data_IF_433744466039
#
_entry.id   IF_433744466039
#
_cell.length_a   1.000
_cell.length_b   1.000
_cell.length_c   1.000
_cell.angle_alpha   90.00
_cell.angle_beta   90.00
_cell.angle_gamma   90.00
#
_symmetry.space_group_name_H-M   'P 1'
#
loop_
_entity.id
_entity.type
_entity.pdbx_description
1 polymer ?
#
# COMPACT_ATOMS: atom_id res chain seq x y z
N UNK A 1 11.52 16.94 57.82
CA UNK A 1 12.12 16.13 57.19
C UNK A 1 12.17 16.89 55.50
N UNK A 2 13.34 17.23 55.04
CA UNK A 2 12.92 18.62 54.25
C UNK A 2 14.37 18.55 53.79
N UNK A 3 14.95 17.42 53.63
CA UNK A 3 16.53 17.84 52.92
C UNK A 3 17.21 16.17 52.31
N UNK A 4 15.83 15.97 51.16
CA UNK A 4 16.63 14.90 50.53
C UNK A 4 16.81 15.00 48.90
N UNK A 5 17.35 15.81 48.11
CA UNK A 5 17.41 15.97 46.77
C UNK A 5 17.30 17.47 46.50
N UNK A 6 19.13 18.16 46.09
CA UNK A 6 18.47 19.87 45.92
C UNK A 6 18.68 19.27 44.33
N UNK A 7 19.47 18.27 43.51
CA UNK A 7 19.70 18.10 42.41
C UNK A 7 18.50 18.41 41.71
N UNK A 8 17.36 17.93 41.26
CA UNK A 8 15.75 18.40 40.75
C UNK A 8 15.44 19.86 40.85
N UNK A 9 15.60 20.54 42.02
CA UNK A 9 15.03 21.60 42.36
C UNK A 9 16.28 22.84 41.32
N UNK A 10 17.65 22.44 41.66
CA UNK A 10 18.31 23.23 40.48
C UNK A 10 18.21 23.05 39.11
N UNK A 11 18.05 21.80 39.02
CA UNK A 11 17.38 21.34 37.38
C UNK A 11 16.65 22.09 37.14
N UNK A 12 15.40 22.60 37.94
CA UNK A 12 13.94 23.04 37.60
C UNK A 12 14.31 24.92 37.20
N UNK A 13 15.26 25.49 38.69
CA UNK A 13 15.55 26.80 38.59
C UNK A 13 16.92 26.99 36.81
N UNK A 14 17.72 26.06 36.40
CA UNK A 14 18.42 26.27 35.88
C UNK A 14 17.84 26.25 34.29
N UNK A 15 16.74 25.54 33.98
CA UNK A 15 15.71 25.26 33.11
C UNK A 15 14.74 26.71 32.91
N UNK A 16 13.99 26.73 33.65
CA UNK A 16 13.47 28.21 33.84
C UNK A 16 14.49 29.19 33.54
N UNK A 17 15.33 29.26 34.15
CA UNK A 17 16.58 30.64 34.09
C UNK A 17 17.20 31.11 32.61
N UNK A 18 17.56 29.65 32.19
CA UNK A 18 18.21 29.77 30.99
C UNK A 18 17.52 28.86 29.77
N UNK A 19 16.09 27.97 30.02
CA UNK A 19 15.98 27.14 28.82
C UNK A 19 14.96 27.92 28.34
N UNK A 20 14.98 27.81 26.40
CA UNK A 20 14.29 28.34 25.72
C UNK A 20 12.74 27.96 25.84
N UNK A 21 11.54 28.75 25.70
CA UNK A 21 10.36 28.48 25.57
C UNK A 21 10.02 27.24 25.41
N UNK A 22 10.07 26.13 24.80
CA UNK A 22 10.37 24.92 24.10
C UNK A 22 10.78 23.99 25.32
N UNK A 23 12.17 24.66 25.30
CA UNK A 23 12.54 23.59 26.63
C UNK A 23 11.82 23.57 28.27
N UNK A 24 11.43 24.68 28.32
CA UNK A 24 10.52 25.08 29.33
C UNK A 24 9.39 24.22 29.59
N UNK A 25 8.68 24.30 28.17
CA UNK A 25 7.48 23.92 28.09
C UNK A 25 7.42 21.78 28.43
N UNK A 26 8.96 21.68 27.63
CA UNK A 26 8.93 20.11 27.68
C UNK A 26 9.42 20.00 28.76
N UNK A 27 10.44 20.63 29.93
CA UNK A 27 10.06 19.83 31.25
C UNK A 27 9.09 20.20 31.88
N UNK A 28 8.15 20.95 31.66
CA UNK A 28 7.25 20.97 33.11
C UNK A 28 5.98 19.72 32.00
N UNK A 29 5.90 19.54 31.01
CA UNK A 29 5.48 18.70 30.69
C UNK A 29 5.69 16.81 30.85
N UNK A 30 6.75 16.67 31.08
CA UNK A 30 7.35 15.12 30.80
C UNK A 30 7.94 15.10 31.92
N UNK A 31 8.82 16.04 32.23
CA UNK A 31 9.63 15.22 33.96
C UNK A 31 9.22 16.02 34.94
N UNK A 32 8.57 17.26 35.10
CA UNK A 32 8.19 17.75 36.27
C UNK A 32 7.28 16.43 36.96
N UNK A 33 6.67 15.72 36.46
CA UNK A 33 5.37 15.25 37.18
C UNK A 33 5.81 14.25 38.05
N UNK A 34 6.98 13.24 37.29
CA UNK A 34 8.12 12.85 37.74
C UNK A 34 9.20 12.98 38.86
N UNK A 35 9.46 13.91 38.97
CA UNK A 35 10.47 14.27 39.76
C UNK A 35 11.24 13.95 40.55
N UNK A 36 9.88 13.69 41.92
CA UNK A 36 10.52 13.22 43.28
C UNK A 36 10.67 11.64 42.58
N UNK A 37 10.14 11.06 41.78
CA UNK A 37 10.32 9.50 41.77
C UNK A 37 11.82 9.09 41.02
N UNK A 38 12.07 10.30 40.00
CA UNK A 38 13.58 11.21 39.43
C UNK A 38 14.21 10.77 40.69
N UNK A 39 14.27 11.62 41.58
CA UNK A 39 15.21 12.25 42.87
C UNK A 39 15.30 10.93 43.56
N UNK A 40 14.53 10.32 43.83
CA UNK A 40 14.02 8.61 44.59
C UNK A 40 15.55 8.00 43.88
N UNK A 41 14.91 7.48 42.96
CA UNK A 41 15.85 6.16 41.94
C UNK A 41 17.45 7.06 41.92
N UNK A 42 17.37 8.13 41.46
CA UNK A 42 19.15 8.98 41.49
C UNK A 42 19.51 8.82 42.63
N UNK A 43 18.88 8.99 44.21
CA UNK A 43 19.33 8.46 45.49
C UNK A 43 19.58 7.20 45.55
N UNK A 44 18.92 6.15 45.50
CA UNK A 44 18.96 5.09 45.73
C UNK A 44 20.59 3.97 44.64
N UNK A 45 20.55 5.08 43.63
CA UNK A 45 21.39 4.80 42.66
C UNK A 45 23.11 5.38 43.36
N UNK A 46 23.01 6.25 43.60
CA UNK A 46 23.81 6.89 43.97
C UNK A 46 24.32 5.92 45.20
N UNK A 47 23.86 5.37 46.20
CA UNK A 47 24.01 4.45 47.27
C UNK A 47 24.46 3.03 46.46
N UNK A 48 23.88 2.65 45.92
CA UNK A 48 24.61 1.61 45.22
C UNK A 48 25.67 1.48 44.60
N UNK A 49 25.88 2.84 44.16
CA UNK A 49 27.36 2.92 43.41
C UNK A 49 28.65 3.26 44.90
N UNK A 50 28.14 3.63 45.72
CA UNK A 50 28.65 3.65 47.22
C UNK A 50 29.24 2.27 47.67
N UNK A 51 27.88 1.48 47.40
CA UNK A 51 28.15 0.11 48.49
C UNK A 51 29.33 -0.54 47.46
N UNK A 52 29.03 -0.16 45.79
CA UNK A 52 29.88 -1.21 44.98
C UNK A 52 31.33 -0.56 44.90
N UNK A 53 31.66 0.74 45.56
CA UNK A 53 32.96 1.32 45.67
C UNK A 53 33.85 0.78 46.86
N UNK A 54 32.73 0.89 48.25
CA UNK A 54 33.32 1.07 49.48
C UNK A 54 33.57 -0.34 50.01
N UNK A 55 35.00 -0.55 50.77
CA UNK A 55 35.23 -2.06 51.08
C UNK A 55 34.21 -2.38 52.50
N UNK A 56 33.30 -2.80 51.85
CA UNK A 56 31.93 -3.85 53.05
C UNK A 56 32.32 -4.47 52.98
N UNK A 57 31.51 -5.08 54.32
CA UNK A 57 31.62 -6.87 54.65
C UNK A 57 30.43 -7.89 53.93
N UNK A 58 30.79 -8.92 53.50
CA UNK A 58 30.21 -9.89 52.32
C UNK A 58 28.64 -9.92 52.93
N UNK A 59 28.61 -9.21 53.45
CA UNK A 59 26.68 -9.85 53.88
C UNK A 59 26.28 -8.23 53.05
N UNK A 60 26.73 -7.58 53.30
CA UNK A 60 26.05 -5.87 52.38
C UNK A 60 26.62 -6.42 50.71
N UNK A 61 27.60 -7.17 50.72
CA UNK A 61 27.86 -7.17 49.20
C UNK A 61 26.81 -8.29 48.48
N UNK A 62 26.03 -9.26 49.07
CA UNK A 62 24.89 -9.81 49.06
C UNK A 62 23.18 -9.18 48.92
N UNK A 63 23.45 -8.12 49.70
CA UNK A 63 22.53 -7.51 49.22
C UNK A 63 22.31 -6.32 48.30
N UNK A 64 23.54 -6.32 46.95
CA UNK A 64 23.66 -5.51 46.02
C UNK A 64 22.85 -6.03 45.21
N UNK A 65 23.02 -7.24 44.60
CA UNK A 65 21.99 -8.28 43.74
C UNK A 65 20.80 -7.60 43.60
N UNK A 66 19.73 -7.77 45.31
CA UNK A 66 18.26 -7.31 45.22
C UNK A 66 18.02 -5.86 44.89
N UNK A 67 18.88 -5.57 45.76
CA UNK A 67 18.98 -3.95 45.31
C UNK A 67 19.17 -2.91 43.76
N UNK A 68 20.18 -3.79 43.29
CA UNK A 68 20.22 -3.60 41.68
C UNK A 68 19.15 -4.12 40.80
N UNK A 69 18.40 -5.16 41.54
CA UNK A 69 17.35 -5.66 40.59
C UNK A 69 16.26 -4.86 40.36
N UNK A 70 15.81 -4.20 42.10
CA UNK A 70 14.73 -3.46 42.39
C UNK A 70 15.16 -1.72 41.52
N UNK A 71 16.49 -1.43 41.49
CA UNK A 71 16.94 -0.42 40.56
C UNK A 71 16.78 -0.17 39.71
N UNK A 72 17.08 -1.52 38.93
CA UNK A 72 16.58 -2.03 37.17
C UNK A 72 15.16 -2.11 36.91
N UNK A 73 14.34 -2.43 37.96
CA UNK A 73 12.87 -2.06 37.74
C UNK A 73 12.51 -1.22 38.07
N UNK A 74 13.20 -0.49 38.61
CA UNK A 74 12.29 1.11 38.84
C UNK A 74 13.07 1.60 38.21
N UNK A 75 13.78 2.04 37.07
CA UNK A 75 14.69 3.16 35.92
C UNK A 75 13.53 1.97 34.83
N UNK A 76 13.17 1.10 34.76
CA UNK A 76 12.57 0.55 33.87
C UNK A 76 11.21 0.73 33.81
N UNK A 77 10.70 0.97 34.46
CA UNK A 77 8.86 1.50 35.09
C UNK A 77 9.11 3.14 34.40
N UNK A 78 10.33 4.14 35.32
CA UNK A 78 10.48 5.35 34.98
C UNK A 78 10.42 5.92 33.85
N UNK A 79 11.43 4.78 32.90
CA UNK A 79 11.64 4.93 31.46
C UNK A 79 10.64 4.72 30.37
N UNK A 80 9.95 3.71 30.56
CA UNK A 80 8.16 3.44 30.16
C UNK A 80 7.50 5.27 30.66
N UNK A 81 7.61 5.30 31.40
CA UNK A 81 6.44 6.57 32.20
C UNK A 81 6.75 7.57 31.57
N UNK A 82 8.19 8.46 31.52
CA UNK A 82 8.57 9.18 30.72
C UNK A 82 8.38 9.19 29.34
N UNK A 83 8.68 7.88 28.85
CA UNK A 83 8.33 7.32 26.95
C UNK A 83 6.83 8.27 27.07
N UNK A 84 5.96 7.48 27.89
CA UNK A 84 4.59 7.73 27.55
C UNK A 84 4.30 8.99 27.67
N UNK A 85 4.70 9.39 28.04
CA UNK A 85 4.23 11.37 28.10
C UNK A 85 5.29 12.18 27.32
N UNK A 86 6.42 11.19 26.94
CA UNK A 86 7.19 12.04 25.98
C UNK A 86 6.19 12.32 24.79
N UNK A 87 5.73 10.69 24.51
CA UNK A 87 4.89 10.49 22.98
C UNK A 87 3.71 10.88 23.20
N UNK A 88 2.79 10.87 24.13
CA UNK A 88 1.52 11.78 24.22
C UNK A 88 1.39 12.79 24.00
N UNK A 89 2.84 13.87 24.66
CA UNK A 89 2.92 15.71 24.43
C UNK A 89 3.36 15.84 22.98
N UNK A 90 4.61 14.66 22.90
CA UNK A 90 4.82 15.30 21.26
C UNK A 90 4.51 14.94 20.40
N UNK A 91 4.01 12.79 19.84
CA UNK A 91 4.09 13.15 18.85
C UNK A 91 2.03 12.75 18.60
N UNK A 92 1.34 12.72 19.80
CA UNK A 92 -0.46 13.09 19.90
C UNK A 92 -0.49 14.78 19.29
N UNK A 93 0.53 15.39 19.58
CA UNK A 93 -0.36 16.75 19.83
C UNK A 93 0.19 17.24 18.43
N UNK A 94 1.29 16.85 17.85
CA UNK A 94 1.82 16.96 16.59
C UNK A 94 0.71 16.19 15.59
N UNK A 95 0.13 15.39 15.89
CA UNK A 95 -0.95 14.14 14.61
C UNK A 95 -2.15 15.06 14.68
N UNK A 96 -3.00 15.43 15.81
CA UNK A 96 -3.75 16.37 15.73
C UNK A 96 -3.77 17.24 15.30
N UNK A 97 -2.95 17.91 15.76
CA UNK A 97 -2.66 19.69 14.46
C UNK A 97 -2.52 18.92 13.48
N UNK A 98 -1.71 17.82 12.56
CA UNK A 98 -1.63 17.59 11.17
C UNK A 98 -3.14 17.64 10.04
N UNK A 99 -3.80 16.77 11.24
CA UNK A 99 -5.09 16.65 11.04
C UNK A 99 -5.09 15.32 10.19
N UNK A 100 -4.13 14.29 10.19
CA UNK A 100 -3.57 13.35 9.94
C UNK A 100 -4.43 12.36 10.65
N UNK A 101 -5.49 11.37 10.30
CA UNK A 101 -5.42 9.93 10.30
C UNK A 101 -4.33 9.08 10.91
N UNK A 102 -3.66 9.12 11.75
CA UNK A 102 -2.90 8.02 12.03
C UNK A 102 -3.63 7.24 12.61
N UNK A 103 -3.52 5.92 12.46
CA UNK A 103 -3.87 4.53 12.92
C UNK A 103 -3.55 4.38 14.04
N UNK A 104 -4.43 4.17 15.41
CA UNK A 104 -4.10 4.23 16.83
C UNK A 104 -3.29 2.92 16.45
N UNK A 105 -3.73 1.52 16.18
CA UNK A 105 -2.40 0.64 15.84
C UNK A 105 -1.44 0.70 15.66
N UNK A 106 -0.73 1.71 15.01
CA UNK A 106 0.70 2.02 15.08
C UNK A 106 0.90 3.15 15.93
N UNK A 107 0.26 3.60 17.37
CA UNK A 107 0.65 4.38 17.56
C UNK A 107 0.83 3.27 19.45
N UNK A 108 0.06 2.30 19.17
CA UNK A 108 0.29 1.44 20.06
C UNK A 108 1.62 0.19 19.89
N UNK A 109 1.54 0.22 18.61
CA UNK A 109 3.06 -1.01 18.18
C UNK A 109 4.28 -0.48 18.59
N UNK A 110 4.29 0.93 18.17
CA UNK A 110 5.49 2.00 18.55
C UNK A 110 5.78 1.94 19.71
N UNK A 111 4.75 2.45 20.96
CA UNK A 111 4.63 2.25 22.20
C UNK A 111 5.01 0.56 22.91
N UNK A 112 4.69 -0.24 22.37
CA UNK A 112 5.10 -1.81 22.67
C UNK A 112 7.10 -1.75 22.44
N UNK A 113 7.40 -1.64 21.21
CA UNK A 113 8.40 -1.57 20.48
C UNK A 113 9.49 -0.48 21.93
N UNK A 114 9.06 0.42 21.60
CA UNK A 114 10.15 1.58 22.61
C UNK A 114 10.16 1.02 24.00
N UNK A 115 9.32 0.43 24.43
CA UNK A 115 8.78 0.00 26.25
C UNK A 115 9.82 -1.58 25.84
N UNK A 116 9.71 -2.37 25.22
CA UNK A 116 10.97 -3.26 25.32
C UNK A 116 11.82 -3.33 24.86
N UNK A 117 12.46 -2.46 24.14
CA UNK A 117 13.81 -1.66 23.95
C UNK A 117 14.34 -1.38 25.46
N UNK A 118 13.81 -0.78 26.05
CA UNK A 118 14.01 0.53 27.17
C UNK A 118 14.33 -0.89 28.45
N UNK A 119 13.29 -1.67 28.38
CA UNK A 119 13.23 -2.69 29.37
C UNK A 119 14.72 -3.92 28.96
N UNK A 120 14.89 -3.96 27.77
CA UNK A 120 15.84 -4.87 27.42
C UNK A 120 17.71 -4.18 27.52
N UNK A 121 17.16 -2.66 27.28
CA UNK A 121 18.61 -2.03 27.76
C UNK A 121 19.04 -2.06 29.24
N UNK A 122 18.04 -1.80 30.01
CA UNK A 122 18.38 -1.39 31.43
C UNK A 122 18.17 -3.31 31.87
N UNK A 123 18.10 -4.10 31.50
CA UNK A 123 18.09 -5.99 31.87
C UNK A 123 19.82 -5.65 31.28
N UNK A 124 20.65 -5.03 30.45
CA UNK A 124 21.80 -5.07 29.42
C UNK A 124 22.49 -4.44 30.85
N UNK A 125 22.26 -3.36 30.52
CA UNK A 125 22.79 -2.51 31.49
C UNK A 125 23.40 -2.92 33.19
N UNK A 126 22.51 -4.00 33.62
CA UNK A 126 22.06 -4.73 34.98
C UNK A 126 23.43 -5.80 34.91
N UNK A 127 22.84 -6.62 33.55
CA UNK A 127 23.93 -7.55 33.71
C UNK A 127 25.85 -7.42 33.16
N UNK A 128 25.68 -6.10 33.03
CA UNK A 128 26.87 -5.54 32.78
C UNK A 128 27.58 -5.43 34.39
N UNK A 129 26.24 -4.84 35.07
CA UNK A 129 27.32 -4.19 36.35
C UNK A 129 27.59 -5.34 37.30
N UNK A 130 26.80 -6.05 36.85
CA UNK A 130 27.00 -7.46 38.07
C UNK A 130 27.59 -8.67 37.13
N UNK A 131 28.78 -8.28 36.19
CA UNK A 131 29.43 -9.26 35.84
C UNK A 131 28.81 -10.67 34.72
N UNK A 132 27.46 -10.39 34.40
CA UNK A 132 26.78 -11.85 34.18
C UNK A 132 27.28 -11.65 32.91
N UNK A 133 27.39 -13.22 32.50
CA UNK A 133 27.97 -13.35 30.68
C UNK A 133 26.70 -12.73 29.67
N UNK A 134 27.51 -11.15 29.32
CA UNK A 134 26.43 -10.53 28.40
C UNK A 134 26.63 -11.72 26.80
N UNK A 135 27.77 -12.47 26.38
CA UNK A 135 27.37 -13.31 25.68
C UNK A 135 25.91 -14.38 25.26
N UNK A 136 26.18 -14.61 26.65
CA UNK A 136 25.12 -15.91 27.07
C UNK A 136 23.50 -15.30 27.07
N UNK A 137 23.29 -13.60 27.26
CA UNK A 137 22.30 -13.02 27.52
C UNK A 137 21.75 -12.51 25.43
N UNK A 138 22.81 -12.51 25.38
CA UNK A 138 22.82 -12.15 23.58
C UNK A 138 22.22 -13.20 23.08
N UNK A 139 23.29 -14.88 23.31
CA UNK A 139 22.75 -15.96 22.35
C UNK A 139 20.82 -15.98 22.72
N UNK A 140 20.37 -16.29 24.37
CA UNK A 140 19.58 -16.44 24.58
C UNK A 140 18.19 -15.10 23.81
N UNK A 141 18.75 -14.78 23.70
CA UNK A 141 18.06 -13.60 23.25
C UNK A 141 17.90 -13.29 21.79
N UNK A 142 19.23 -13.87 20.71
CA UNK A 142 19.30 -14.22 19.69
C UNK A 142 18.44 -15.66 18.95
N UNK A 143 17.93 -16.51 19.88
CA UNK A 143 17.08 -18.02 19.83
C UNK A 143 15.97 -17.45 19.84
N UNK A 144 15.50 -16.58 21.21
CA UNK A 144 14.15 -16.23 21.42
C UNK A 144 13.47 -14.79 20.20
N UNK A 145 14.45 -13.97 19.89
CA UNK A 145 14.08 -13.50 18.68
C UNK A 145 14.33 -14.20 17.24
N UNK A 146 14.75 -15.22 17.19
CA UNK A 146 14.20 -16.39 15.71
C UNK A 146 13.06 -16.83 16.12
N UNK A 147 12.56 -17.13 17.37
CA UNK A 147 11.40 -17.73 17.37
C UNK A 147 10.05 -17.10 17.09
N UNK A 148 10.36 -15.45 17.58
CA UNK A 148 9.27 -14.23 17.68
C UNK A 148 9.75 -13.70 15.91
N UNK A 149 10.99 -14.31 15.21
CA UNK A 149 10.71 -13.77 13.45
C UNK A 149 9.97 -14.97 13.29
N UNK A 150 9.91 -16.19 13.05
CA UNK A 150 9.78 -17.14 12.34
C UNK A 150 7.60 -17.15 13.03
N UNK A 151 7.56 -16.59 13.95
CA UNK A 151 6.25 -16.58 14.42
C UNK A 151 5.70 -14.96 13.44
N UNK A 152 6.18 -14.24 12.90
CA UNK A 152 5.82 -12.66 12.61
C UNK A 152 6.12 -12.72 10.92
N UNK A 153 6.86 -13.91 10.78
CA UNK A 153 6.99 -13.96 9.23
C UNK A 153 6.54 -13.41 8.13
N UNK A 154 4.81 -14.17 8.30
CA UNK A 154 3.93 -13.91 7.29
C UNK A 154 3.08 -12.26 7.39
N UNK A 155 3.03 -11.95 8.91
CA UNK A 155 3.03 -10.62 8.64
C UNK A 155 3.65 -9.55 7.50
N UNK A 156 5.18 -9.96 8.39
CA UNK A 156 6.45 -8.64 7.88
C UNK A 156 6.20 -9.19 5.72
N UNK A 157 6.17 -10.57 5.25
CA UNK A 157 5.89 -10.64 4.14
C UNK A 157 5.07 -9.70 3.78
N UNK A 158 3.13 -9.37 4.07
CA UNK A 158 2.58 -8.85 3.70
C UNK A 158 2.99 -7.37 3.71
N UNK A 159 3.71 -6.86 4.47
CA UNK A 159 4.14 -5.33 4.95
C UNK A 159 4.96 -5.18 3.84
N UNK A 160 6.20 -5.82 3.80
CA UNK A 160 6.88 -5.79 2.92
C UNK A 160 6.07 -5.92 1.28
N UNK A 161 5.42 -6.68 1.03
CA UNK A 161 4.47 -6.78 -0.10
C UNK A 161 3.58 -5.28 -0.55
N UNK A 162 2.88 -4.77 0.73
CA UNK A 162 2.57 -3.43 0.72
C UNK A 162 3.51 -2.13 0.38
N UNK A 163 4.86 -2.20 0.45
CA UNK A 163 5.98 -1.12 0.09
C UNK A 163 5.89 -1.45 -1.30
N UNK A 164 6.42 -2.95 -1.97
CA UNK A 164 6.52 -3.29 -3.21
C UNK A 164 5.37 -2.63 -4.25
N UNK A 165 4.47 -2.48 -3.52
CA UNK A 165 2.63 -2.46 -4.70
C UNK A 165 3.16 -0.39 -4.53
N UNK A 166 2.92 -0.56 -3.42
CA UNK A 166 3.16 1.38 -3.38
C UNK A 166 4.80 2.01 -4.01
N UNK A 167 5.48 1.24 -4.06
CA UNK A 167 6.66 1.52 -4.82
C UNK A 167 6.58 1.61 -6.51
N UNK A 168 5.96 0.57 -6.81
CA UNK A 168 6.36 -0.28 -8.35
C UNK A 168 4.70 0.21 -9.13
N UNK A 169 3.90 0.37 -7.99
CA UNK A 169 2.66 0.66 -8.30
C UNK A 169 2.24 0.31 -9.79
N UNK A 170 2.27 -1.08 -9.56
CA UNK A 170 1.29 -2.00 -10.71
C UNK A 170 0.13 -1.33 -11.04
N UNK A 171 -0.43 -1.60 -10.27
CA UNK A 171 -1.90 -0.28 -10.41
C UNK A 171 -2.07 0.42 -9.57
N UNK A 172 -3.20 1.49 -9.55
CA UNK A 172 -3.62 2.22 -8.91
C UNK A 172 -4.63 1.81 -8.23
N UNK A 173 -5.12 3.38 -7.28
CA UNK A 173 -6.97 3.17 -6.62
C UNK A 173 -7.46 3.16 -8.22
N UNK A 174 -8.98 2.74 -7.99
CA UNK A 174 -9.93 3.05 -8.80
C UNK A 174 -9.52 2.24 -10.39
N UNK A 175 -8.11 1.58 -10.62
CA UNK A 175 -7.67 0.13 -11.59
C UNK A 175 -8.53 -0.96 -11.50
N UNK A 176 -9.03 -1.44 -12.86
CA UNK A 176 -9.77 -2.40 -12.91
C UNK A 176 -8.77 -3.87 -13.08
N UNK A 177 -8.74 -4.73 -11.89
CA UNK A 177 -7.29 -5.53 -12.17
C UNK A 177 -8.49 -6.89 -12.15
N UNK A 178 -7.89 -8.14 -13.32
CA UNK A 178 -7.85 -9.59 -13.06
C UNK A 178 -6.59 -10.32 -12.30
N UNK A 179 -7.02 -11.19 -11.54
CA UNK A 179 -6.35 -12.31 -11.20
C UNK A 179 -6.27 -13.55 -11.27
N UNK A 180 -5.58 -14.25 -11.10
CA UNK A 180 -5.54 -15.21 -11.91
C UNK A 180 -6.44 -16.68 -11.43
N UNK A 181 -7.11 -16.14 -10.32
CA UNK A 181 -7.93 -17.09 -9.53
C UNK A 181 -9.50 -16.84 -10.26
N UNK A 182 -9.52 -15.63 -11.06
CA UNK A 182 -10.89 -15.32 -11.41
C UNK A 182 -11.16 -14.03 -11.02
N UNK A 183 -10.68 -13.73 -9.94
CA UNK A 183 -11.66 -12.54 -9.42
C UNK A 183 -10.91 -11.27 -10.38
N UNK A 184 -12.10 -10.61 -10.70
CA UNK A 184 -12.17 -9.56 -11.85
C UNK A 184 -12.88 -8.36 -10.82
N UNK A 185 -12.20 -7.25 -10.81
CA UNK A 185 -12.93 -6.25 -9.98
C UNK A 185 -11.87 -4.56 -9.65
N UNK A 186 -12.89 -3.75 -9.52
CA UNK A 186 -11.91 -2.24 -9.06
C UNK A 186 -11.33 -2.10 -7.92
N UNK A 187 -9.83 -1.56 -8.06
CA UNK A 187 -9.22 -1.40 -6.46
C UNK A 187 -9.90 -0.51 -5.98
N UNK A 188 -10.40 -0.49 -4.73
CA UNK A 188 -11.24 0.37 -3.48
C UNK A 188 -10.09 1.04 -2.74
N UNK A 189 -9.34 0.09 -2.44
CA UNK A 189 -8.00 1.06 -1.68
C UNK A 189 -6.86 0.31 -1.48
N UNK A 190 -5.87 0.51 -1.32
CA UNK A 190 -4.12 -0.02 -1.06
C UNK A 190 -3.66 -0.15 0.25
N UNK A 191 -3.86 -1.08 1.45
CA UNK A 191 -3.69 -0.53 2.53
C UNK A 191 -2.55 -1.75 2.99
N UNK A 192 -1.96 -1.45 3.59
CA UNK A 192 -0.45 -1.48 4.29
C UNK A 192 -0.16 -2.95 4.56
N UNK A 193 -0.92 -3.79 4.77
CA UNK A 193 -1.16 -5.13 4.62
C UNK A 193 -1.97 -5.72 3.51
N UNK A 194 -2.79 -5.49 3.20
CA UNK A 194 -3.64 -6.31 2.23
C UNK A 194 -4.34 -4.83 1.28
N UNK A 195 -4.87 -5.14 0.29
CA UNK A 195 -5.64 -4.36 -0.69
C UNK A 195 -7.22 -5.09 -0.72
N UNK A 196 -7.93 -4.27 -0.76
CA UNK A 196 -9.26 -4.31 -1.30
C UNK A 196 -10.08 -4.34 -2.31
N UNK A 197 -10.27 -4.84 -3.50
CA UNK A 197 -11.29 -5.32 -4.37
C UNK A 197 -12.19 -5.18 -4.82
N UNK A 198 -13.12 -4.36 -4.85
CA UNK A 198 -14.61 -4.29 -5.32
C UNK A 198 -14.89 -5.22 -6.56
N UNK A 199 -15.75 -6.21 -6.48
CA UNK A 199 -15.41 -7.62 -7.56
C UNK A 199 -16.76 -6.93 -8.28
N UNK A 200 -16.94 -6.62 -9.82
CA UNK A 200 -17.57 -6.44 -11.07
C UNK A 200 -18.66 -7.60 -11.18
N UNK A 201 -20.14 -6.95 -11.17
CA UNK A 201 -21.32 -8.11 -11.47
C UNK A 201 -21.78 -8.10 -9.75
N UNK A 202 -21.23 -8.66 -8.69
CA UNK A 202 -21.29 -8.35 -7.23
C UNK A 202 -21.40 -7.58 -6.35
N UNK A 203 -20.33 -6.49 -6.61
CA UNK A 203 -20.29 -5.70 -5.87
C UNK A 203 -20.12 -5.98 -4.57
N UNK A 204 -18.97 -7.47 -4.20
CA UNK A 204 -18.47 -7.54 -3.15
C UNK A 204 -17.18 -7.29 -3.11
N UNK A 205 -16.74 -6.94 -1.50
CA UNK A 205 -15.56 -6.57 -1.43
C UNK A 205 -14.58 -7.53 -0.87
N UNK A 206 -13.51 -8.18 -2.09
CA UNK A 206 -12.27 -8.95 -1.67
C UNK A 206 -11.03 -7.69 -1.32
N UNK A 207 -10.47 -8.98 0.05
CA UNK A 207 -9.04 -8.48 0.98
C UNK A 207 -8.34 -9.57 0.58
N UNK A 208 -7.20 -8.95 -0.38
CA UNK A 208 -6.31 -10.01 -0.60
C UNK A 208 -5.21 -9.08 -0.32
N UNK A 209 -4.37 -10.47 0.39
CA UNK A 209 -3.22 -9.61 0.87
C UNK A 209 -2.17 -9.25 0.47
N UNK A 210 -1.00 -8.40 -0.05
CA UNK A 210 -0.67 -7.55 -0.53
C UNK A 210 0.41 -8.73 -0.97
N UNK A 211 1.58 -9.69 -0.28
CA UNK A 211 2.17 -10.45 -0.48
C UNK A 211 1.75 -11.46 -1.45
N UNK A 212 0.68 -11.76 -1.51
CA UNK A 212 -0.22 -12.82 -2.67
C UNK A 212 0.11 -12.17 -4.00
N UNK A 213 -0.35 -10.76 -3.85
CA UNK A 213 -0.70 -10.03 -5.06
C UNK A 213 1.23 -9.46 -5.38
N UNK A 214 2.26 -9.23 -5.08
CA UNK A 214 3.04 -8.95 -5.16
C UNK A 214 4.01 -10.91 -5.81
N UNK A 215 3.32 -11.71 -5.38
CA UNK A 215 3.73 -12.92 -6.11
C UNK A 215 2.72 -13.50 -7.34
N UNK A 216 1.77 -12.72 -7.46
CA UNK A 216 0.59 -13.29 -8.83
C UNK A 216 1.16 -12.90 -10.02
N UNK A 217 0.95 -12.71 -11.34
CA UNK A 217 0.51 -12.46 -12.02
C UNK A 217 -0.87 -11.65 -11.95
N UNK A 218 -0.50 -9.79 -12.39
CA UNK A 218 -1.85 -9.18 -12.41
C UNK A 218 -1.92 -8.76 -13.72
N UNK A 219 -3.30 -8.44 -14.20
CA UNK A 219 -3.68 -8.26 -15.34
C UNK A 219 -4.31 -6.88 -15.02
N UNK A 220 -3.44 -5.58 -15.25
CA UNK A 220 -4.44 -4.14 -14.99
C UNK A 220 -5.22 -3.80 -16.79
N UNK A 221 -6.52 -4.19 -16.64
CA UNK A 221 -7.12 -3.84 -17.64
C UNK A 221 -7.32 -2.26 -17.68
N UNK A 222 -7.08 -1.27 -16.73
CA UNK A 222 -7.24 0.05 -16.78
C UNK A 222 -6.00 0.58 -17.33
N UNK A 223 -5.06 0.10 -17.07
CA UNK A 223 -3.55 0.42 -17.45
C UNK A 223 -3.27 0.04 -19.41
N UNK A 224 -4.39 -0.55 -19.95
CA UNK A 224 -4.87 -1.16 -21.17
C UNK A 224 -5.66 0.38 -21.74
N UNK A 225 -4.92 1.36 -22.76
CA UNK A 225 -5.76 2.25 -23.23
C UNK A 225 -5.77 1.63 -25.25
N UNK A 226 -7.42 0.77 -24.82
CA UNK A 226 -7.91 0.09 -26.05
C UNK A 226 -8.76 1.40 -26.58
N UNK A 227 -8.45 1.82 -27.81
CA UNK A 227 -8.96 2.82 -28.24
C UNK A 227 -10.36 2.15 -29.46
N UNK A 228 -11.64 2.11 -28.83
CA UNK A 228 -12.82 1.48 -29.66
C UNK A 228 -12.56 2.33 -30.91
N UNK A 229 -12.71 2.13 -32.52
CA UNK A 229 -13.19 1.92 -33.38
C UNK A 229 -14.15 1.57 -33.58
N UNK A 230 -15.63 2.22 -34.03
CA UNK A 230 -16.58 1.53 -34.86
C UNK A 230 -16.81 2.30 -36.33
N UNK A 231 -16.52 1.10 -36.98
CA UNK A 231 -17.04 1.42 -38.21
C UNK A 231 -18.77 0.69 -38.63
N UNK A 232 -19.81 0.88 -39.33
CA UNK A 232 -20.64 0.34 -39.77
C UNK A 232 -20.62 0.34 -41.09
N UNK A 233 -21.02 -0.59 -41.86
CA UNK A 233 -21.24 -1.04 -43.25
C UNK A 233 -22.56 -1.33 -43.42
N UNK A 234 -23.27 -0.53 -44.34
CA UNK A 234 -24.41 -0.69 -44.84
C UNK A 234 -25.12 -1.33 -46.07
N UNK A 235 -25.39 -2.65 -45.72
CA UNK A 235 -25.85 -3.36 -46.98
C UNK A 235 -27.50 -2.75 -47.12
N UNK A 236 -27.69 -2.26 -48.16
CA UNK A 236 -28.93 -1.98 -48.90
C UNK A 236 -30.06 -3.23 -49.23
N UNK A 237 -29.76 -4.42 -48.85
CA UNK A 237 -29.91 -5.58 -48.83
C UNK A 237 -29.84 -6.33 -47.86
N UNK A 238 -31.10 -7.37 -47.92
CA UNK A 238 -31.23 -8.67 -46.83
C UNK A 238 -30.19 -9.73 -47.16
N UNK A 239 -29.40 -9.94 -46.14
CA UNK A 239 -28.39 -10.99 -46.47
C UNK A 239 -28.89 -12.07 -46.25
N UNK A 240 -28.56 -13.18 -46.03
CA UNK A 240 -28.49 -14.75 -45.55
C UNK A 240 -27.24 -15.04 -44.62
N UNK A 241 -27.81 -15.72 -43.70
CA UNK A 241 -26.97 -16.60 -42.94
C UNK A 241 -25.79 -16.91 -43.45
N UNK A 242 -25.80 -17.22 -45.00
CA UNK A 242 -24.18 -17.62 -45.72
C UNK A 242 -23.63 -16.37 -45.81
N UNK A 243 -24.43 -15.19 -46.33
CA UNK A 243 -24.06 -14.02 -46.92
C UNK A 243 -22.94 -13.59 -45.13
N UNK A 244 -24.42 -13.29 -44.26
CA UNK A 244 -22.98 -12.83 -43.03
C UNK A 244 -21.89 -13.57 -42.89
N UNK A 245 -21.81 -14.57 -42.58
CA UNK A 245 -20.94 -15.21 -42.32
C UNK A 245 -19.32 -15.10 -42.98
N UNK A 246 -19.79 -15.10 -44.98
CA UNK A 246 -18.87 -14.51 -45.88
C UNK A 246 -18.13 -13.38 -45.25
N UNK A 247 -18.97 -12.40 -45.21
CA UNK A 247 -18.90 -10.87 -45.11
C UNK A 247 -18.13 -10.83 -43.52
N UNK A 248 -18.61 -11.42 -42.54
CA UNK A 248 -17.64 -11.62 -41.27
C UNK A 248 -15.94 -12.28 -41.74
N UNK A 249 -15.80 -13.18 -42.63
CA UNK A 249 -15.02 -13.70 -42.45
C UNK A 249 -14.14 -12.74 -43.66
N UNK A 250 -14.73 -12.04 -45.00
CA UNK A 250 -13.57 -11.12 -45.40
C UNK A 250 -13.49 -10.01 -44.45
N UNK A 251 -14.10 -9.36 -43.70
CA UNK A 251 -13.32 -8.04 -42.66
C UNK A 251 -12.77 -8.72 -41.74
N UNK A 252 -12.68 -10.13 -41.60
CA UNK A 252 -11.38 -10.59 -40.43
C UNK A 252 -10.20 -10.56 -41.29
N UNK A 253 -10.21 -11.03 -42.45
CA UNK A 253 -8.94 -11.80 -43.38
C UNK A 253 -8.76 -10.34 -43.94
N UNK A 254 -9.16 -9.17 -44.19
CA UNK A 254 -8.58 -7.91 -44.44
C UNK A 254 -8.39 -7.01 -43.56
N UNK A 255 -8.43 -7.47 -42.28
CA UNK A 255 -7.65 -7.15 -41.05
C UNK A 255 -6.54 -7.65 -40.27
N UNK A 256 -6.53 -8.79 -40.73
CA UNK A 256 -5.39 -9.41 -40.14
C UNK A 256 -3.75 -9.48 -40.48
N UNK A 257 -3.82 -8.82 -41.49
CA UNK A 257 -2.35 -8.18 -41.87
C UNK A 257 -1.89 -6.57 -41.33
N UNK A 258 -2.69 -5.93 -40.71
CA UNK A 258 -3.16 -4.42 -40.23
C UNK A 258 -2.05 -4.46 -39.12
N UNK A 259 -1.06 -4.17 -38.96
CA UNK A 259 0.00 -3.77 -37.51
C UNK A 259 -0.73 -2.85 -36.55
N UNK A 260 -1.49 -3.64 -35.60
CA UNK A 260 -2.18 -2.08 -34.84
C UNK A 260 -3.01 -2.52 -34.46
N UNK A 261 -4.19 -3.13 -35.40
CA UNK A 261 -5.40 -4.08 -35.33
C UNK A 261 -5.68 -5.19 -34.34
N UNK A 262 -5.87 -5.50 -33.50
CA UNK A 262 -6.04 -6.85 -32.65
C UNK A 262 -6.72 -7.63 -33.41
N UNK A 263 -6.93 -8.53 -34.72
CA UNK A 263 -7.95 -9.33 -35.51
C UNK A 263 -8.60 -10.40 -34.69
N UNK A 264 -8.22 -11.17 -33.35
CA UNK A 264 -8.38 -11.46 -32.61
C UNK A 264 -9.85 -11.29 -31.98
N UNK A 265 -9.57 -9.57 -31.50
CA UNK A 265 -10.90 -9.29 -30.78
C UNK A 265 -11.95 -8.26 -31.18
N UNK A 266 -11.36 -8.12 -33.03
CA UNK A 266 -12.46 -7.54 -33.59
C UNK A 266 -13.79 -8.47 -33.60
N UNK A 267 -14.81 -7.47 -33.44
CA UNK A 267 -16.13 -7.93 -33.40
C UNK A 267 -17.13 -7.27 -34.82
N UNK A 268 -17.59 -8.65 -35.57
CA UNK A 268 -18.74 -7.95 -36.06
C UNK A 268 -20.08 -8.47 -35.89
N UNK A 269 -21.26 -7.61 -35.75
CA UNK A 269 -22.57 -7.04 -35.12
C UNK A 269 -23.06 -6.77 -36.00
N UNK A 270 -24.73 -7.67 -36.99
CA UNK A 270 -25.43 -7.53 -37.50
C UNK A 270 -26.41 -7.25 -37.23
N UNK A 271 -27.09 -5.59 -37.61
CA UNK A 271 -28.23 -5.60 -37.15
C UNK A 271 -29.31 -5.22 -38.62
N UNK A 272 -30.45 -5.57 -37.96
CA UNK A 272 -31.63 -5.68 -39.21
C UNK A 272 -32.26 -4.08 -38.89
N UNK A 273 -32.38 -3.29 -39.91
CA UNK A 273 -33.17 -1.54 -39.64
C UNK A 273 -34.34 -2.23 -40.63
N UNK A 274 -35.22 -1.42 -40.13
CA UNK A 274 -36.28 -1.01 -41.06
C UNK A 274 -36.24 0.10 -41.31
N UNK A 275 -36.47 0.17 -42.90
CA UNK A 275 -36.56 1.47 -43.70
C UNK A 275 -37.62 1.46 -44.72
N UNK A 276 -38.38 2.61 -44.91
CA UNK A 276 -39.81 2.57 -45.45
C UNK A 276 -39.37 2.67 -46.96
N UNK A 277 -37.82 3.00 -47.14
CA UNK A 277 -37.49 2.87 -48.83
C UNK A 277 -36.55 1.83 -49.12
N UNK A 278 -36.76 0.75 -48.59
CA UNK A 278 -35.94 -0.92 -48.91
C UNK A 278 -36.24 -1.52 -47.95
N UNK A 279 -36.59 -2.77 -48.71
CA UNK A 279 -37.62 -4.15 -48.32
C UNK A 279 -36.84 -5.09 -47.02
N UNK A 280 -35.32 -4.33 -46.97
CA UNK A 280 -34.57 -4.92 -45.05
C UNK A 280 -33.44 -4.10 -45.63
N UNK A 281 -33.05 -3.46 -44.67
CA UNK A 281 -31.47 -2.91 -44.73
C UNK A 281 -30.67 -3.68 -43.50
N UNK A 282 -29.64 -4.00 -44.05
CA UNK A 282 -28.57 -4.81 -42.84
C UNK A 282 -27.08 -3.97 -42.51
N UNK A 283 -27.11 -3.69 -41.09
CA UNK A 283 -26.01 -2.80 -40.87
C UNK A 283 -25.14 -3.92 -40.11
N UNK A 284 -23.94 -4.09 -40.92
CA UNK A 284 -22.82 -4.66 -39.64
C UNK A 284 -22.05 -3.58 -39.48
N UNK A 285 -22.21 -3.81 -38.20
CA UNK A 285 -21.46 -2.84 -36.71
C UNK A 285 -19.78 -3.52 -36.85
N UNK A 286 -19.18 -3.09 -37.37
CA UNK A 286 -17.43 -3.66 -37.21
C UNK A 286 -16.85 -2.44 -35.73
N UNK A 287 -16.06 -3.36 -35.24
CA UNK A 287 -15.48 -2.97 -33.66
C UNK A 287 -14.13 -2.88 -34.26
N UNK A 288 -12.78 -1.91 -34.37
CA UNK A 288 -12.07 -2.30 -34.54
C UNK A 288 -11.17 -1.90 -32.91
N UNK A 289 -10.62 -2.75 -32.52
CA UNK A 289 -9.61 -2.69 -31.43
C UNK A 289 -7.88 -2.40 -31.87
N UNK A 290 -8.00 -1.07 -31.35
CA UNK A 290 -6.73 -0.15 -32.39
C UNK A 290 -5.83 -0.22 -30.95
N UNK A 291 -4.46 -0.57 -30.88
CA UNK A 291 -3.26 -0.69 -29.87
C UNK A 291 -2.23 1.01 -29.93
N UNK A 292 -2.84 1.76 -28.96
CA UNK A 292 -2.17 3.40 -29.50
C UNK A 292 -2.58 3.90 -28.09
N UNK A 293 -1.73 4.76 -27.20
CA UNK A 293 -2.25 6.00 -26.47
C UNK A 293 -1.56 7.15 -26.59
N UNK A 294 -1.58 7.76 -27.46
CA UNK A 294 -1.64 9.28 -27.47
C UNK A 294 -2.07 10.36 -28.78
N UNK A 295 -2.12 11.73 -29.04
CA UNK A 295 -2.66 12.51 -29.91
C UNK A 295 -1.83 12.41 -30.87
N UNK A 296 -0.81 11.50 -31.11
CA UNK A 296 0.38 11.06 -32.06
C UNK A 296 -0.95 9.87 -32.70
N UNK A 297 -1.65 8.99 -32.00
CA UNK A 297 -2.71 7.79 -32.61
C UNK A 297 -4.01 8.49 -33.14
N UNK A 298 -4.15 9.57 -33.43
CA UNK A 298 -5.26 10.23 -34.17
C UNK A 298 -5.29 10.04 -35.35
N UNK A 299 -3.89 10.24 -36.14
CA UNK A 299 -3.76 10.69 -37.23
C UNK A 299 -3.19 9.09 -37.69
N UNK A 300 -2.50 8.66 -37.16
CA UNK A 300 -2.15 6.90 -37.46
C UNK A 300 -3.09 5.94 -37.19
N UNK A 301 -4.42 6.29 -36.18
CA UNK A 301 -6.11 5.69 -36.31
C UNK A 301 -6.05 5.91 -37.47
N UNK A 302 -6.52 7.17 -38.10
CA UNK A 302 -7.52 7.63 -39.11
C UNK A 302 -6.62 6.67 -40.43
N UNK A 303 -5.64 6.54 -40.38
CA UNK A 303 -4.66 6.11 -41.81
C UNK A 303 -4.94 4.12 -41.63
N UNK A 304 -4.42 4.22 -40.18
CA UNK A 304 -5.14 2.92 -40.06
C UNK A 304 -6.36 2.05 -40.43
N UNK A 305 -7.29 3.09 -39.62
CA UNK A 305 -9.04 2.61 -40.41
C UNK A 305 -8.81 2.87 -41.98
N UNK A 306 -8.44 3.85 -42.57
CA UNK A 306 -8.15 4.11 -44.55
C UNK A 306 -7.68 2.78 -44.66
N UNK A 307 -6.63 2.14 -44.27
CA UNK A 307 -6.27 1.31 -44.94
C UNK A 307 -7.15 0.38 -44.82
N UNK A 308 -7.40 -0.14 -43.58
CA UNK A 308 -8.26 -1.08 -43.22
C UNK A 308 -9.55 -1.39 -44.31
N UNK A 309 -10.38 0.28 -44.50
CA UNK A 309 -11.18 0.40 -45.40
C UNK A 309 -10.60 0.04 -46.58
N UNK A 310 -9.79 0.38 -47.33
CA UNK A 310 -9.27 0.08 -48.56
C UNK A 310 -9.09 -2.01 -48.61
N UNK A 311 -8.66 -2.34 -47.65
CA UNK A 311 -8.31 -3.96 -47.75
C UNK A 311 -9.69 -4.72 -47.68
N UNK A 312 -11.03 -4.13 -46.93
CA UNK A 312 -12.22 -4.19 -46.78
C UNK A 312 -12.61 -4.15 -47.83
N UNK A 313 -12.69 -3.21 -48.70
CA UNK A 313 -13.22 -2.12 -50.14
C UNK A 313 -12.74 -3.72 -51.25
N UNK A 314 -11.95 -3.40 -51.61
CA UNK A 314 -10.47 -4.48 -52.11
C UNK A 314 -11.47 -5.79 -52.20
N UNK A 315 -11.19 -6.43 -50.79
CA UNK A 315 -11.67 -7.79 -50.79
C UNK A 315 -13.55 -8.20 -50.67
N UNK A 316 -14.27 -7.25 -50.85
CA UNK A 316 -15.42 -7.26 -50.94
C UNK A 316 -15.74 -6.75 -52.62
N UNK A 317 -14.97 -6.47 -53.61
CA UNK A 317 -15.30 -5.96 -54.57
C UNK A 317 -15.14 -7.47 -55.59
N UNK A 318 -13.72 -8.05 -55.01
CA UNK A 318 -13.61 -9.43 -55.50
C UNK A 318 -13.92 -10.61 -55.43
N UNK A 319 -15.21 -10.00 -54.67
CA UNK A 319 -16.54 -11.27 -54.42
C UNK A 319 -17.74 -10.73 -54.54
N UNK A 320 -17.65 -9.69 -55.67
CA UNK A 320 -18.70 -8.61 -55.91
C UNK A 320 -20.12 -8.63 -55.14
N UNK A 321 -19.80 -8.05 -53.89
CA UNK A 321 -20.87 -7.68 -53.07
C UNK A 321 -20.83 -6.09 -52.80
N UNK A 322 -22.21 -5.81 -53.46
CA UNK A 322 -22.28 -4.56 -52.99
C UNK A 322 -22.80 -3.94 -51.78
N UNK A 323 -22.14 -2.45 -51.34
CA UNK A 323 -22.49 -1.79 -49.81
C UNK A 323 -21.89 -0.23 -50.11
N UNK A 324 -22.92 0.14 -49.01
CA UNK A 324 -22.43 1.71 -48.88
C UNK A 324 -21.48 1.87 -47.15
N UNK A 325 -20.54 2.89 -47.46
CA UNK A 325 -19.80 2.81 -46.60
C UNK A 325 -20.65 4.25 -45.52
N UNK A 326 -21.38 4.37 -44.76
CA UNK A 326 -21.32 5.27 -43.91
C UNK A 326 -20.68 5.18 -42.30
N UNK A 327 -19.86 6.67 -42.71
CA UNK A 327 -18.81 6.60 -41.83
C UNK A 327 -19.48 7.57 -40.61
N UNK A 328 -19.58 7.02 -39.40
CA UNK A 328 -19.87 7.45 -38.40
C UNK A 328 -18.91 7.07 -37.17
N UNK A 329 -18.27 8.37 -37.16
CA UNK A 329 -16.98 8.29 -35.87
C UNK A 329 -17.54 8.89 -34.66
N UNK A 330 -18.07 7.70 -34.17
CA UNK A 330 -17.85 7.61 -32.44
C UNK A 330 -16.72 8.09 -31.58
N UNK A 331 -16.48 8.81 -31.31
CA UNK A 331 -15.18 8.39 -30.33
C UNK A 331 -15.82 8.18 -29.06
N UNK A 332 -15.98 6.96 -28.83
CA UNK A 332 -16.37 5.89 -27.54
C UNK A 332 -15.06 6.25 -26.81
N UNK A 333 -14.68 7.56 -25.87
CA UNK A 333 -14.21 7.88 -24.75
C UNK A 333 -15.13 6.64 -23.89
N UNK A 334 -14.30 5.33 -23.84
CA UNK A 334 -14.83 4.34 -22.65
C UNK A 334 -14.10 5.31 -21.66
N UNK A 335 -15.10 6.02 -20.70
CA UNK A 335 -14.45 5.76 -19.36
C UNK A 335 -15.19 4.15 -19.45
N UNK A 336 -14.28 3.51 -18.59
CA UNK A 336 -14.39 2.33 -18.44
C UNK A 336 -15.60 2.18 -17.06
N UNK A 337 -16.62 2.25 -17.13
CA UNK A 337 -17.55 2.35 -16.30
C UNK A 337 -18.26 0.98 -16.81
N UNK A 338 -17.99 -0.10 -16.47
CA UNK A 338 -18.63 -1.29 -16.44
C UNK A 338 -18.63 -2.00 -15.08
#
# INVERSE_FOLDING_TARGET
>A
MASSLLLPRTLERTIIRFGSDSAQKNYQQVIKPDQDWISLILFVMLIDVGILIAPLPDWIHRLEIPLGLAIAISISWLGSRLFRRFFEVYLLNAILQSKRKINSELLIISKFVANTLIVLAVIFLFAQTHQINIIGLLASLGIGGLAIAFAAQKTLEQLLGGIVLYLDRPFAVDDYICLPDGTFGRVESIGLRSTKIRTSGKGSLVIVPNNVLTQTNIENLSSARKIISLINLTFYTSLSEEEKALVRQIILDGTQDIFGIDHRITQVEFKELLSDQYSSIVQAQVTFFILGSGEISMELRSQLLEIAKQNITQKMQDFGIEYDLEEKQIDVTSSVSV
#
